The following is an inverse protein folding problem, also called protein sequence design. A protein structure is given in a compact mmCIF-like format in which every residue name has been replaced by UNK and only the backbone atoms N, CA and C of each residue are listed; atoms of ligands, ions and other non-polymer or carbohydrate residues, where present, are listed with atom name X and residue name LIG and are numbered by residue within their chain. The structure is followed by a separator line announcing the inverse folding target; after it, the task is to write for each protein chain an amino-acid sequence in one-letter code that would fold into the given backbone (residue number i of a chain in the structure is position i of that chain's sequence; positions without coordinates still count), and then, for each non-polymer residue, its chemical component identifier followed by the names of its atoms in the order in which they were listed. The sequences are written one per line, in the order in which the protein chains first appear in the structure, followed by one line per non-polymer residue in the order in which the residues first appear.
data_IF_813056531348
#
_entry.id   IF_813056531348
#
_cell.length_a   1.000
_cell.length_b   1.000
_cell.length_c   1.000
_cell.angle_alpha   90.00
_cell.angle_beta   90.00
_cell.angle_gamma   90.00
#
_symmetry.space_group_name_H-M   'P 1'
#
loop_
_entity.id
_entity.type
_entity.pdbx_description
1 polymer ?
#
# COMPACT_ATOMS: atom_id res chain seq x y z
N UNK A 1 -21.65 46.61 16.52
CA UNK A 1 -22.82 46.19 15.70
C UNK A 1 -22.08 46.22 14.15
N UNK A 2 -21.17 45.23 14.33
CA UNK A 2 -21.08 44.82 12.54
C UNK A 2 -20.73 43.03 12.48
N UNK A 3 -22.05 42.50 12.81
CA UNK A 3 -22.08 40.94 12.58
C UNK A 3 -22.09 40.73 11.01
N UNK A 4 -20.49 40.13 10.79
CA UNK A 4 -20.04 39.61 9.33
C UNK A 4 -20.56 38.19 9.33
N UNK A 5 -21.65 37.68 8.81
CA UNK A 5 -21.86 36.84 8.01
C UNK A 5 -21.04 35.39 7.81
N UNK A 6 -20.49 35.20 8.62
CA UNK A 6 -19.96 33.56 9.03
C UNK A 6 -20.32 32.63 7.99
N UNK A 7 -21.15 32.28 7.98
CA UNK A 7 -22.13 31.60 7.29
C UNK A 7 -22.35 31.60 5.71
N UNK A 8 -22.20 33.13 5.06
CA UNK A 8 -21.61 33.21 3.52
C UNK A 8 -20.36 32.98 2.92
N UNK A 9 -19.54 32.84 3.74
CA UNK A 9 -18.19 32.39 3.52
C UNK A 9 -17.85 31.19 3.68
N UNK A 10 -18.47 30.28 4.93
CA UNK A 10 -19.16 28.85 4.60
C UNK A 10 -19.30 28.19 3.16
N UNK A 11 -20.63 28.90 3.03
CA UNK A 11 -21.16 28.74 1.81
C UNK A 11 -20.54 28.80 0.35
N UNK A 12 -19.53 29.62 0.70
CA UNK A 12 -18.45 30.16 -1.03
C UNK A 12 -17.47 29.32 -0.85
N UNK A 13 -16.95 28.50 0.58
CA UNK A 13 -16.11 27.73 0.37
C UNK A 13 -16.48 26.48 -0.13
N UNK A 14 -17.60 25.87 0.51
CA UNK A 14 -18.03 24.47 -0.01
C UNK A 14 -18.69 24.71 -1.39
N UNK A 15 -18.82 25.93 -1.84
CA UNK A 15 -19.37 25.93 -3.42
C UNK A 15 -18.00 25.80 -4.48
N UNK A 16 -16.98 26.28 -3.80
CA UNK A 16 -15.94 26.52 -4.34
C UNK A 16 -15.54 24.79 -4.46
N UNK A 17 -15.30 23.92 -2.94
CA UNK A 17 -14.63 22.71 -3.14
C UNK A 17 -15.82 21.94 -3.75
N UNK A 18 -17.07 21.87 -3.72
CA UNK A 18 -17.90 20.99 -4.81
C UNK A 18 -17.73 21.38 -6.30
N UNK A 19 -17.03 22.55 -6.81
CA UNK A 19 -16.74 23.09 -8.19
C UNK A 19 -15.61 22.39 -8.14
N UNK A 20 -14.72 22.47 -7.50
CA UNK A 20 -13.09 21.93 -7.90
C UNK A 20 -13.15 19.84 -8.26
N UNK A 21 -13.97 19.58 -7.12
CA UNK A 21 -14.08 18.11 -6.78
C UNK A 21 -14.71 17.68 -8.48
N UNK A 22 -15.44 18.45 -8.48
CA UNK A 22 -16.75 17.99 -9.93
C UNK A 22 -15.93 18.29 -11.14
N UNK A 23 -14.98 19.10 -11.04
CA UNK A 23 -13.92 19.71 -12.23
C UNK A 23 -13.04 17.65 -12.40
N UNK A 24 -12.73 17.81 -11.13
CA UNK A 24 -11.30 16.87 -11.43
C UNK A 24 -11.99 15.41 -11.55
N UNK A 25 -13.05 15.12 -11.27
CA UNK A 25 -13.78 14.19 -11.28
C UNK A 25 -14.11 14.20 -13.10
N UNK A 26 -14.69 15.32 -13.44
CA UNK A 26 -14.71 15.58 -15.39
C UNK A 26 -13.19 14.74 -16.01
N UNK A 27 -12.35 15.60 -15.25
CA UNK A 27 -11.11 15.24 -15.99
C UNK A 27 -10.10 14.17 -15.64
N UNK A 28 -10.93 13.49 -14.43
CA UNK A 28 -10.21 11.74 -14.90
C UNK A 28 -10.97 10.61 -15.22
N UNK A 29 -12.20 10.96 -15.36
CA UNK A 29 -12.88 10.64 -16.12
C UNK A 29 -12.88 10.34 -17.64
N UNK A 30 -12.51 12.05 -18.38
CA UNK A 30 -12.78 12.08 -20.04
C UNK A 30 -10.98 11.54 -20.13
N UNK A 31 -10.14 11.87 -19.13
CA UNK A 31 -8.50 11.39 -19.28
C UNK A 31 -8.16 9.91 -19.28
N UNK A 32 -8.96 9.32 -18.21
CA UNK A 32 -8.93 7.46 -17.87
C UNK A 32 -10.09 6.65 -19.87
N UNK A 33 -10.80 7.55 -19.90
CA UNK A 33 -11.34 6.90 -21.17
C UNK A 33 -10.78 7.40 -22.53
N UNK A 34 -9.68 8.18 -22.60
CA UNK A 34 -9.40 8.41 -23.80
C UNK A 34 -7.53 7.82 -23.71
N UNK A 35 -7.42 7.58 -22.50
CA UNK A 35 -6.38 6.96 -22.38
C UNK A 35 -6.84 5.75 -22.55
N UNK A 36 -7.43 4.70 -22.25
CA UNK A 36 -8.04 3.50 -22.25
C UNK A 36 -8.39 3.16 -23.80
N UNK A 37 -9.49 4.34 -24.64
CA UNK A 37 -9.17 4.09 -25.92
C UNK A 37 -7.91 4.28 -26.59
N UNK A 38 -7.19 4.36 -26.79
CA UNK A 38 -5.66 4.68 -27.17
C UNK A 38 -5.25 2.81 -26.85
N UNK A 39 -4.86 2.51 -25.08
CA UNK A 39 -4.37 1.52 -24.97
C UNK A 39 -5.22 0.29 -25.61
N UNK A 40 -6.74 -0.06 -25.50
CA UNK A 40 -7.38 -0.57 -26.42
C UNK A 40 -7.43 -0.81 -27.85
N UNK A 41 -6.88 0.63 -28.69
CA UNK A 41 -6.40 0.49 -30.26
C UNK A 41 -5.21 -0.19 -30.21
N UNK A 42 -3.75 0.48 -29.80
CA UNK A 42 -2.87 -0.24 -29.75
C UNK A 42 -2.63 -1.74 -29.52
N UNK A 43 -3.49 -2.06 -28.43
CA UNK A 43 -3.36 -3.38 -28.28
C UNK A 43 -3.89 -4.29 -29.53
N UNK A 44 -5.25 -4.22 -29.80
CA UNK A 44 -5.88 -4.65 -31.62
C UNK A 44 -4.88 -4.79 -32.27
N UNK A 45 -3.79 -3.30 -33.00
CA UNK A 45 -2.90 -3.39 -33.89
C UNK A 45 -1.39 -3.78 -33.77
N UNK A 46 -1.38 -4.41 -32.12
CA UNK A 46 -0.35 -5.48 -32.40
C UNK A 46 -0.36 -6.82 -32.65
N UNK A 47 -0.01 -7.33 -33.69
CA UNK A 47 -0.45 -8.43 -34.19
C UNK A 47 0.91 -9.49 -33.50
N UNK A 48 1.77 -8.79 -32.24
CA UNK A 48 2.99 -10.19 -31.89
C UNK A 48 2.60 -10.26 -30.03
N UNK A 49 0.82 -10.34 -29.71
CA UNK A 49 0.78 -10.54 -28.12
C UNK A 49 0.60 -12.22 -28.00
N UNK A 50 1.47 -13.17 -28.56
CA UNK A 50 1.15 -14.43 -28.35
C UNK A 50 2.82 -14.77 -28.04
N UNK A 51 2.78 -14.44 -26.83
CA UNK A 51 3.99 -15.42 -25.68
C UNK A 51 5.10 -14.49 -25.18
N UNK A 52 5.31 -13.26 -25.21
CA UNK A 52 5.88 -12.57 -24.08
C UNK A 52 5.85 -11.20 -24.77
N UNK A 53 5.39 -10.18 -23.97
CA UNK A 53 6.17 -8.46 -23.66
C UNK A 53 4.61 -7.93 -23.07
N UNK A 54 5.23 -7.31 -21.63
CA UNK A 54 4.16 -7.26 -20.90
C UNK A 54 4.75 -5.50 -21.11
N UNK A 55 3.76 -4.76 -21.46
CA UNK A 55 4.26 -3.36 -20.98
C UNK A 55 2.78 -2.72 -20.49
N UNK A 56 3.31 -1.97 -19.36
CA UNK A 56 2.47 -1.44 -18.55
C UNK A 56 0.99 -1.26 -18.70
N UNK A 57 -0.23 -2.00 -17.68
CA UNK A 57 -0.22 -2.25 -16.42
C UNK A 57 -0.46 -3.71 -16.73
N UNK A 58 -0.25 -4.72 -17.74
CA UNK A 58 -1.27 -5.94 -17.79
C UNK A 58 -0.14 -6.79 -16.18
N UNK A 59 -1.06 -7.37 -15.72
CA UNK A 59 -0.46 -8.38 -14.67
C UNK A 59 0.37 -9.48 -15.61
N UNK A 60 0.91 -9.91 -14.54
CA UNK A 60 2.06 -11.00 -15.39
C UNK A 60 1.92 -12.09 -14.85
N UNK A 61 1.53 -13.16 -16.24
CA UNK A 61 1.01 -14.62 -15.86
C UNK A 61 2.25 -15.43 -16.06
N UNK A 62 2.40 -16.14 -14.90
CA UNK A 62 3.53 -16.96 -14.93
C UNK A 62 3.29 -18.49 -14.93
N UNK A 63 2.09 -18.81 -15.81
CA UNK A 63 1.25 -19.92 -16.50
C UNK A 63 1.57 -20.50 -18.24
N UNK A 64 1.15 -22.20 -17.95
CA UNK A 64 1.86 -22.58 -18.85
C UNK A 64 0.50 -22.35 -20.41
N UNK A 65 -0.35 -22.05 -19.43
CA UNK A 65 -1.44 -21.91 -20.61
C UNK A 65 -2.54 -20.58 -19.53
N UNK A 66 -3.49 -20.02 -20.49
CA UNK A 66 -4.16 -18.60 -19.79
C UNK A 66 -5.28 -19.19 -19.50
N UNK A 67 -6.04 -19.71 -18.49
CA UNK A 67 -7.20 -19.99 -17.66
C UNK A 67 -8.39 -18.86 -17.95
N UNK A 68 -8.12 -17.78 -17.86
CA UNK A 68 -9.13 -16.50 -18.07
C UNK A 68 -9.67 -16.27 -19.47
N UNK A 69 -10.77 -15.97 -19.68
CA UNK A 69 -10.74 -15.92 -20.96
C UNK A 69 -10.68 -14.58 -21.32
N UNK A 70 -11.17 -13.74 -22.91
CA UNK A 70 -10.30 -12.85 -22.74
C UNK A 70 -11.51 -11.48 -22.30
N UNK A 71 -12.68 -11.36 -21.56
CA UNK A 71 -13.38 -10.56 -20.59
C UNK A 71 -12.66 -10.37 -19.69
N UNK A 72 -12.45 -11.82 -18.64
CA UNK A 72 -11.77 -11.56 -17.61
C UNK A 72 -10.55 -11.41 -17.66
N UNK A 73 -9.65 -11.72 -18.59
CA UNK A 73 -8.18 -10.82 -18.92
C UNK A 73 -7.94 -9.72 -19.11
N UNK A 74 -9.01 -9.13 -19.71
CA UNK A 74 -9.36 -7.60 -19.81
C UNK A 74 -9.40 -6.55 -18.20
N UNK A 75 -10.30 -7.56 -17.88
CA UNK A 75 -10.50 -7.05 -16.16
C UNK A 75 -9.19 -7.11 -15.38
N UNK A 76 -8.68 -8.63 -15.51
CA UNK A 76 -7.23 -8.42 -14.80
C UNK A 76 -6.32 -7.33 -15.17
N UNK A 77 -6.23 -7.15 -16.11
CA UNK A 77 -5.08 -5.99 -16.82
C UNK A 77 -5.73 -4.74 -17.11
N UNK A 78 -6.27 -4.14 -16.83
CA UNK A 78 -7.38 -3.19 -17.19
C UNK A 78 -8.02 -2.43 -15.66
N UNK A 79 -8.29 -3.38 -14.62
CA UNK A 79 -9.18 -2.93 -14.03
C UNK A 79 -10.70 -2.87 -14.01
N UNK A 80 -11.74 -3.04 -13.38
CA UNK A 80 -13.45 -2.40 -13.36
C UNK A 80 -13.11 -1.50 -14.95
N UNK A 81 -14.07 -1.65 -16.20
CA UNK A 81 -14.09 -0.56 -16.85
C UNK A 81 -15.11 0.62 -16.64
N UNK A 82 -15.38 0.93 -15.78
CA UNK A 82 -15.83 2.01 -14.78
C UNK A 82 -15.84 1.63 -13.14
N UNK A 83 -15.73 2.67 -12.55
CA UNK A 83 -15.52 2.36 -10.96
C UNK A 83 -16.63 3.88 -10.91
N UNK A 84 -17.74 2.93 -10.27
CA UNK A 84 -19.18 3.83 -10.45
C UNK A 84 -19.14 3.88 -8.90
N UNK A 85 -19.87 5.37 -8.52
CA UNK A 85 -19.74 5.61 -6.96
C UNK A 85 -20.91 4.51 -6.52
N UNK A 86 -21.38 3.93 -5.26
CA UNK A 86 -22.44 3.52 -4.86
C UNK A 86 -23.01 1.76 -5.83
N UNK A 87 -21.30 0.97 -5.68
CA UNK A 87 -21.26 -0.11 -6.34
C UNK A 87 -21.61 -1.22 -5.18
N UNK A 88 -21.90 -0.49 -4.24
CA UNK A 88 -22.54 -0.91 -2.95
C UNK A 88 -24.03 -1.19 -3.32
N UNK A 89 -24.49 -0.19 -3.74
CA UNK A 89 -26.37 -0.67 -3.99
C UNK A 89 -27.12 -1.73 -4.88
N UNK A 90 -26.04 -2.36 -4.65
CA UNK A 90 -26.32 -4.01 -5.72
C UNK A 90 -26.26 -5.36 -4.53
N UNK A 91 -25.62 -4.62 -3.14
CA UNK A 91 -25.42 -5.55 -2.09
C UNK A 91 -26.59 -6.02 -0.86
N UNK A 92 -27.32 -6.77 -0.50
CA UNK A 92 -27.77 -6.87 0.58
C UNK A 92 -27.88 -5.80 1.56
N UNK A 93 -29.26 -4.92 2.02
CA UNK A 93 -29.22 -3.71 3.00
C UNK A 93 -28.00 -3.96 3.85
N UNK A 94 -28.18 -4.86 4.51
CA UNK A 94 -27.54 -5.39 5.98
C UNK A 94 -26.05 -4.97 5.37
N UNK A 95 -25.33 -5.89 4.19
CA UNK A 95 -23.96 -5.14 3.94
C UNK A 95 -23.65 -3.89 3.41
N UNK A 96 -24.70 -3.04 3.17
CA UNK A 96 -24.72 -1.55 2.65
C UNK A 96 -24.20 -1.54 4.35
N UNK A 97 -25.00 -1.61 5.67
CA UNK A 97 -25.40 -0.95 6.69
C UNK A 97 -23.60 -1.34 7.36
N UNK A 98 -23.34 -2.27 7.18
CA UNK A 98 -21.88 -2.71 7.59
C UNK A 98 -20.82 -1.90 7.07
N UNK A 99 -21.12 -1.73 5.77
CA UNK A 99 -19.68 -1.04 4.95
C UNK A 99 -20.15 0.45 5.31
N UNK A 100 -21.25 0.91 5.71
CA UNK A 100 -21.53 2.55 6.21
C UNK A 100 -20.65 2.62 7.43
N UNK A 101 -21.11 1.62 8.54
CA UNK A 101 -20.64 1.63 9.80
C UNK A 101 -18.96 1.67 9.82
N UNK A 102 -18.18 0.72 8.58
CA UNK A 102 -16.98 0.71 8.76
C UNK A 102 -16.20 2.23 7.98
N UNK A 103 -17.19 2.50 7.04
CA UNK A 103 -16.49 3.91 6.32
C UNK A 103 -16.51 4.84 7.54
N UNK A 104 -17.47 5.19 8.15
CA UNK A 104 -18.18 6.10 9.29
C UNK A 104 -17.26 5.60 9.63
N UNK A 105 -16.45 4.88 10.07
CA UNK A 105 -15.41 4.88 11.81
C UNK A 105 -14.37 5.33 10.97
N UNK A 106 -13.96 5.18 9.82
CA UNK A 106 -12.66 5.09 9.55
C UNK A 106 -12.59 6.26 9.02
N UNK A 107 -13.13 6.97 8.24
CA UNK A 107 -12.84 8.49 7.82
C UNK A 107 -12.92 9.47 9.19
N UNK A 108 -13.94 8.88 10.48
CA UNK A 108 -14.23 9.81 11.23
C UNK A 108 -12.95 10.19 12.30
N UNK A 109 -12.31 8.84 12.74
CA UNK A 109 -10.91 8.15 13.34
C UNK A 109 -9.75 9.09 12.38
N UNK A 110 -9.98 9.29 11.09
CA UNK A 110 -8.27 9.70 10.77
C UNK A 110 -8.91 11.08 11.10
N UNK A 111 -9.87 11.74 10.57
CA UNK A 111 -10.81 13.44 10.61
C UNK A 111 -10.07 13.48 12.23
N UNK A 112 -10.91 12.95 13.43
CA UNK A 112 -10.46 13.27 14.24
C UNK A 112 -8.92 13.05 15.09
N UNK A 113 -8.17 12.20 14.46
CA UNK A 113 -6.79 12.57 15.04
C UNK A 113 -6.29 13.37 14.44
N UNK A 114 -6.32 13.66 13.28
CA UNK A 114 -5.58 14.57 12.54
C UNK A 114 -5.85 16.42 13.25
N UNK A 115 -7.32 16.15 13.48
CA UNK A 115 -7.52 17.86 14.02
C UNK A 115 -6.97 16.88 15.68
N UNK A 116 -7.50 16.85 16.15
CA UNK A 116 -6.66 16.80 17.37
C UNK A 116 -4.87 16.54 17.90
N UNK A 117 -4.14 16.01 16.59
CA UNK A 117 -3.00 16.20 17.13
C UNK A 117 -2.31 17.79 15.98
N UNK A 118 -2.59 18.29 15.21
CA UNK A 118 -2.11 19.46 14.46
C UNK A 118 -3.45 21.02 15.09
N UNK A 119 -4.45 20.63 15.47
CA UNK A 119 -5.22 21.44 15.85
C UNK A 119 -5.60 21.83 17.29
N UNK A 120 -5.52 20.96 17.43
CA UNK A 120 -5.59 20.49 19.33
C UNK A 120 -7.48 20.59 19.54
N UNK A 121 -8.25 20.45 18.50
CA UNK A 121 -9.41 19.62 18.94
C UNK A 121 -10.13 18.27 19.48
N UNK A 122 -10.35 18.86 20.63
CA UNK A 122 -10.38 17.40 21.17
C UNK A 122 -12.00 16.65 20.63
N UNK A 123 -11.58 15.18 20.61
CA UNK A 123 -12.59 14.33 19.84
C UNK A 123 -14.01 14.29 20.61
N UNK A 124 -14.28 15.16 21.79
CA UNK A 124 -15.56 15.43 22.36
C UNK A 124 -16.33 16.72 21.88
N UNK A 125 -15.63 17.25 21.23
CA UNK A 125 -15.88 18.86 20.99
C UNK A 125 -17.36 18.69 19.91
N UNK A 126 -18.01 19.30 19.78
CA UNK A 126 -19.49 19.67 19.05
C UNK A 126 -19.51 19.61 17.67
N UNK A 127 -18.20 20.02 17.37
CA UNK A 127 -18.06 20.29 16.32
C UNK A 127 -17.68 18.70 15.07
N UNK A 128 -17.25 17.94 15.97
CA UNK A 128 -16.70 16.49 15.23
C UNK A 128 -18.32 15.75 15.74
N UNK A 129 -18.69 16.19 16.58
CA UNK A 129 -20.40 15.66 16.83
C UNK A 129 -21.14 15.35 15.77
N UNK A 130 -21.12 17.15 15.36
CA UNK A 130 -21.85 17.64 14.30
C UNK A 130 -21.26 17.14 12.61
N UNK A 131 -19.75 16.51 12.41
CA UNK A 131 -19.23 15.91 11.23
C UNK A 131 -19.60 14.74 11.07
N UNK A 132 -19.42 13.93 12.47
CA UNK A 132 -19.98 12.47 12.53
C UNK A 132 -21.51 12.21 11.74
N UNK A 133 -22.59 13.16 12.39
CA UNK A 133 -23.97 13.06 11.98
C UNK A 133 -23.84 13.23 10.64
N UNK A 134 -23.55 14.21 9.93
CA UNK A 134 -23.18 14.89 8.60
C UNK A 134 -22.52 13.72 7.63
N UNK A 135 -21.36 13.27 8.04
CA UNK A 135 -20.47 12.27 7.57
C UNK A 135 -21.58 10.74 7.17
N UNK A 136 -22.66 10.80 8.75
CA UNK A 136 -22.89 9.52 8.21
C UNK A 136 -24.34 9.42 7.54
N UNK A 137 -25.18 10.87 7.19
CA UNK A 137 -25.96 11.00 6.48
C UNK A 137 -25.85 11.28 4.76
N UNK A 138 -24.32 11.42 4.56
CA UNK A 138 -24.17 11.45 3.44
C UNK A 138 -23.45 10.18 2.61
N UNK A 139 -23.18 9.61 3.98
CA UNK A 139 -22.71 7.97 3.80
C UNK A 139 -23.64 6.99 3.07
N UNK A 140 -25.23 7.08 4.11
CA UNK A 140 -26.41 6.75 3.44
C UNK A 140 -26.93 7.15 2.30
N UNK A 141 -27.11 8.29 2.00
CA UNK A 141 -27.64 8.82 1.02
C UNK A 141 -26.27 8.29 -0.31
N UNK A 142 -25.27 8.22 -0.55
CA UNK A 142 -24.40 7.78 -1.14
C UNK A 142 -24.51 6.21 -1.49
N UNK A 143 -24.68 5.35 -0.44
CA UNK A 143 -25.22 4.20 -0.41
C UNK A 143 -26.33 3.64 -1.10
N UNK A 144 -27.14 4.34 -0.29
CA UNK A 144 -28.67 4.24 -0.93
C UNK A 144 -29.50 4.83 -1.74
N UNK A 145 -28.89 5.82 -2.35
CA UNK A 145 -28.98 6.42 -3.64
C UNK A 145 -29.38 5.31 -5.07
N UNK A 146 -30.49 5.33 -5.39
CA UNK A 146 -30.49 4.40 -6.62
C UNK A 146 -29.77 4.57 -7.64
N UNK A 147 -29.19 3.38 -8.54
CA UNK A 147 -28.91 3.11 -9.29
C UNK A 147 -29.48 3.25 -10.68
N UNK A 148 -29.27 3.64 -11.64
CA UNK A 148 -29.75 3.63 -13.14
C UNK A 148 -29.83 2.31 -13.80
N UNK A 149 -30.83 2.07 -14.47
CA UNK A 149 -30.65 0.53 -14.63
C UNK A 149 -29.99 -0.16 -15.58
N UNK A 150 -29.10 0.88 -16.58
CA UNK A 150 -28.01 0.86 -17.58
C UNK A 150 -26.75 0.47 -16.47
N UNK A 151 -26.53 0.87 -14.95
CA UNK A 151 -25.55 1.04 -14.01
C UNK A 151 -25.61 -0.34 -13.29
N UNK A 152 -26.97 -0.62 -12.56
CA UNK A 152 -27.23 -1.62 -12.10
C UNK A 152 -26.41 -3.19 -12.92
N UNK A 153 -27.61 -3.41 -14.24
CA UNK A 153 -26.77 -4.34 -15.10
C UNK A 153 -25.57 -4.10 -15.82
N UNK A 154 -25.04 -3.10 -15.54
CA UNK A 154 -23.40 -2.99 -16.10
C UNK A 154 -22.64 -3.81 -14.72
N UNK A 155 -22.87 -3.21 -13.46
CA UNK A 155 -22.07 -3.60 -12.35
C UNK A 155 -22.48 -4.70 -11.67
N UNK A 156 -23.65 -5.37 -11.76
CA UNK A 156 -23.95 -7.09 -11.84
C UNK A 156 -23.02 -8.04 -12.73
N UNK A 157 -23.08 -7.33 -14.30
CA UNK A 157 -21.84 -8.04 -14.96
C UNK A 157 -20.42 -8.17 -14.83
N UNK A 158 -19.97 -7.01 -13.85
CA UNK A 158 -18.94 -6.99 -13.41
C UNK A 158 -18.60 -7.88 -12.26
N UNK A 159 -19.50 -7.42 -11.39
CA UNK A 159 -19.46 -8.52 -10.34
C UNK A 159 -19.44 -10.37 -10.37
N UNK A 160 -20.67 -10.64 -11.48
CA UNK A 160 -20.24 -11.95 -11.85
C UNK A 160 -18.92 -12.56 -12.79
N UNK A 161 -18.34 -10.95 -13.43
CA UNK A 161 -17.03 -11.54 -13.80
C UNK A 161 -15.75 -11.68 -12.41
N UNK A 162 -16.01 -11.02 -11.45
CA UNK A 162 -14.94 -10.99 -10.01
C UNK A 162 -15.73 -12.37 -9.95
N UNK A 163 -16.65 -12.84 -9.55
CA UNK A 163 -16.75 -14.22 -9.31
C UNK A 163 -16.01 -15.18 -10.03
N UNK A 164 -16.56 -15.39 -11.35
CA UNK A 164 -15.69 -16.43 -12.17
C UNK A 164 -14.05 -16.51 -12.33
N UNK A 165 -13.37 -14.95 -12.21
CA UNK A 165 -12.14 -15.10 -11.50
C UNK A 165 -11.66 -15.77 -10.80
N UNK A 166 -12.38 -15.66 -9.39
CA UNK A 166 -12.19 -15.91 -7.96
C UNK A 166 -12.40 -17.43 -8.29
N UNK A 167 -13.54 -17.94 -8.52
CA UNK A 167 -13.77 -19.46 -8.51
C UNK A 167 -12.61 -20.04 -9.62
N UNK A 168 -12.06 -19.64 -10.75
CA UNK A 168 -10.70 -19.86 -11.68
C UNK A 168 -9.41 -19.64 -10.95
N UNK A 169 -9.29 -18.58 -9.94
CA UNK A 169 -8.06 -19.05 -9.06
C UNK A 169 -7.97 -20.19 -7.99
N UNK A 170 -9.03 -20.57 -7.18
CA UNK A 170 -9.24 -21.05 -6.68
C UNK A 170 -9.53 -22.90 -7.38
N UNK A 171 -9.93 -23.08 -8.43
CA UNK A 171 -9.86 -24.14 -9.48
C UNK A 171 -8.73 -24.65 -9.88
N UNK A 172 -7.91 -23.52 -9.95
CA UNK A 172 -6.37 -23.88 -10.81
C UNK A 172 -5.24 -23.50 -9.92
N UNK A 173 -5.80 -23.01 -8.74
CA UNK A 173 -4.82 -23.21 -7.29
C UNK A 173 -4.18 -22.17 -7.71
N UNK A 174 -4.41 -20.59 -7.94
CA UNK A 174 -3.47 -19.71 -8.55
C UNK A 174 -3.07 -18.77 -7.35
N UNK A 175 -2.09 -18.34 -7.22
CA UNK A 175 -1.44 -17.28 -6.41
C UNK A 175 -1.78 -16.24 -7.36
N UNK A 176 -2.51 -14.65 -6.76
CA UNK A 176 -1.98 -13.53 -7.02
C UNK A 176 -1.07 -13.12 -6.18
N UNK A 177 -0.18 -11.76 -6.53
CA UNK A 177 0.28 -11.07 -5.90
C UNK A 177 0.65 -9.91 -6.52
N UNK A 178 1.05 -8.86 -5.51
CA UNK A 178 1.70 -7.50 -6.06
C UNK A 178 3.52 -8.31 -6.57
N UNK A 179 3.40 -7.73 -7.15
CA UNK A 179 4.87 -7.33 -8.33
C UNK A 179 5.97 -6.88 -7.23
N UNK A 180 6.80 -7.40 -7.17
CA UNK A 180 8.15 -6.44 -6.66
C UNK A 180 8.32 -4.87 -6.86
N UNK A 181 8.75 -4.79 -8.20
CA UNK A 181 8.58 -3.52 -8.99
C UNK A 181 7.59 -3.12 -9.77
N UNK A 182 7.08 -2.11 -9.53
CA UNK A 182 5.37 -1.63 -10.22
C UNK A 182 4.38 -1.99 -9.66
N UNK A 183 3.09 -1.26 -9.76
CA UNK A 183 1.46 -1.61 -9.83
C UNK A 183 1.10 -2.71 -10.42
N UNK A 184 1.70 -3.52 -10.75
CA UNK A 184 1.15 -4.83 -11.41
C UNK A 184 1.07 -5.67 -10.43
N UNK A 185 0.18 -6.81 -10.88
CA UNK A 185 0.04 -8.18 -10.43
C UNK A 185 1.09 -9.19 -11.00
N UNK A 186 1.26 -10.56 -10.39
CA UNK A 186 1.51 -11.35 -10.34
C UNK A 186 0.23 -12.78 -10.57
N UNK A 187 0.59 -13.47 -11.23
CA UNK A 187 -0.44 -14.74 -11.15
C UNK A 187 0.17 -16.01 -11.79
N UNK A 188 0.58 -16.71 -10.89
CA UNK A 188 1.25 -17.86 -11.49
C UNK A 188 0.63 -19.72 -10.63
N UNK A 189 0.70 -20.60 -10.93
CA UNK A 189 0.21 -21.54 -9.98
C UNK A 189 1.02 -21.57 -8.39
N UNK A 190 0.38 -22.26 -7.77
CA UNK A 190 0.91 -22.40 -6.08
C UNK A 190 2.50 -22.84 -5.99
N UNK A 191 2.14 -24.19 -7.01
CA UNK A 191 3.32 -24.97 -7.17
C UNK A 191 4.65 -24.45 -7.51
N UNK A 192 4.78 -24.35 -8.73
CA UNK A 192 5.73 -22.99 -9.19
C UNK A 192 5.86 -21.98 -8.25
N UNK A 193 5.44 -21.10 -7.40
CA UNK A 193 5.49 -20.06 -6.82
C UNK A 193 6.15 -20.83 -5.58
N UNK A 194 5.94 -22.09 -5.00
CA UNK A 194 6.47 -22.66 -3.89
C UNK A 194 7.77 -22.90 -3.74
N UNK A 195 7.68 -23.44 -5.39
CA UNK A 195 9.44 -23.95 -6.18
C UNK A 195 10.47 -22.62 -5.93
N UNK A 196 9.89 -21.47 -6.39
CA UNK A 196 10.44 -20.31 -5.95
C UNK A 196 11.10 -19.74 -4.66
N UNK A 197 10.26 -19.75 -3.83
CA UNK A 197 10.38 -19.47 -2.64
C UNK A 197 11.54 -20.52 -1.67
N UNK A 198 11.39 -22.16 -2.22
CA UNK A 198 12.50 -23.26 -2.06
C UNK A 198 13.41 -22.82 -2.89
N UNK A 199 13.44 -22.20 -4.25
CA UNK A 199 14.65 -21.97 -3.89
C UNK A 199 15.90 -21.17 -3.17
N UNK A 200 14.42 -20.22 -3.34
CA UNK A 200 15.35 -18.84 -2.72
C UNK A 200 15.92 -19.24 -1.28
N UNK A 201 15.34 -20.15 -0.79
CA UNK A 201 16.01 -20.58 0.80
C UNK A 201 17.24 -21.17 0.80
N UNK A 202 17.21 -21.79 0.03
CA UNK A 202 18.54 -23.16 -0.79
C UNK A 202 19.76 -22.33 -1.03
N UNK A 203 19.39 -21.01 -1.81
CA UNK A 203 20.13 -20.31 -2.55
C UNK A 203 20.84 -19.05 -1.82
N UNK A 204 20.69 -18.84 -0.53
CA UNK A 204 20.74 -17.92 0.34
C UNK A 204 21.46 -18.23 1.99
N UNK A 205 20.93 -19.20 2.31
CA UNK A 205 20.96 -20.01 3.97
C UNK A 205 20.50 -18.73 4.52
N UNK A 206 19.63 -18.04 4.43
CA UNK A 206 19.62 -16.74 5.74
C UNK A 206 18.01 -17.40 6.24
N UNK A 207 17.61 -18.15 6.19
CA UNK A 207 16.28 -18.48 6.67
C UNK A 207 16.66 -20.26 7.82
N UNK A 208 16.48 -20.36 8.67
CA UNK A 208 16.17 -21.80 9.21
C UNK A 208 14.56 -21.89 9.45
N UNK A 209 14.20 -23.05 9.79
CA UNK A 209 13.24 -23.95 9.85
C UNK A 209 12.95 -24.03 11.53
N UNK A 210 12.23 -23.41 11.88
CA UNK A 210 11.52 -23.77 13.39
C UNK A 210 10.99 -24.53 14.05
N UNK A 211 10.96 -25.85 14.68
CA UNK A 211 10.36 -27.05 15.41
C UNK A 211 8.77 -26.42 16.13
N UNK A 212 8.86 -24.93 16.30
CA UNK A 212 7.43 -24.54 17.15
C UNK A 212 7.77 -23.37 17.26
N UNK A 213 6.63 -22.44 17.36
CA UNK A 213 5.84 -21.31 17.19
C UNK A 213 6.90 -20.42 18.38
N UNK A 214 7.85 -19.20 18.22
CA UNK A 214 8.39 -18.74 19.10
C UNK A 214 7.34 -17.37 19.44
N UNK A 215 5.92 -17.05 19.32
CA UNK A 215 5.24 -15.72 19.12
C UNK A 215 5.27 -15.35 20.99
N UNK A 216 5.45 -16.50 21.27
CA UNK A 216 4.56 -16.56 23.38
C UNK A 216 5.99 -15.45 24.02
N UNK A 217 7.36 -16.55 23.34
CA UNK A 217 8.41 -16.84 24.02
C UNK A 217 9.04 -15.36 23.45
N UNK A 218 8.81 -14.52 22.17
CA UNK A 218 9.27 -13.52 21.69
C UNK A 218 8.60 -12.43 22.28
N UNK A 219 7.42 -12.62 22.84
CA UNK A 219 6.88 -11.64 23.31
C UNK A 219 6.65 -11.71 24.97
N UNK A 220 6.81 -12.45 25.45
CA UNK A 220 7.22 -12.34 26.99
C UNK A 220 8.57 -11.93 27.29
N UNK A 221 9.89 -12.31 26.23
CA UNK A 221 10.82 -11.67 26.62
C UNK A 221 11.41 -10.18 26.42
N UNK A 222 10.38 -9.46 25.61
CA UNK A 222 9.90 -8.16 25.24
C UNK A 222 9.84 -7.29 26.29
N UNK A 223 8.95 -8.10 26.73
CA UNK A 223 7.99 -7.21 27.93
C UNK A 223 8.43 -7.35 29.26
N UNK A 224 9.54 -9.05 29.31
CA UNK A 224 10.50 -8.90 30.40
C UNK A 224 11.37 -7.57 30.78
N UNK A 225 11.97 -7.46 29.44
CA UNK A 225 13.73 -6.56 28.94
C UNK A 225 12.88 -5.38 29.12
N UNK A 226 11.84 -4.95 29.04
CA UNK A 226 11.38 -3.67 28.82
C UNK A 226 10.96 -3.07 30.19
N UNK A 227 10.33 -4.25 31.09
CA UNK A 227 9.94 -3.90 33.07
C UNK A 227 11.50 -3.91 33.28
N UNK A 228 12.30 -4.96 33.01
CA UNK A 228 13.92 -4.72 33.96
C UNK A 228 14.46 -3.31 33.45
N UNK A 229 14.79 -3.08 32.36
CA UNK A 229 15.63 -1.67 32.13
C UNK A 229 14.37 -0.79 32.60
N UNK A 230 13.27 -0.57 33.01
CA UNK A 230 12.65 0.51 33.09
C UNK A 230 12.46 0.35 35.02
N UNK A 231 12.64 -0.96 35.68
CA UNK A 231 12.90 -0.48 37.13
C UNK A 231 14.59 -0.41 37.65
N UNK A 232 15.16 -0.85 36.58
CA UNK A 232 16.18 -0.26 36.92
C UNK A 232 16.70 1.46 36.44
N UNK A 233 15.78 2.17 36.05
CA UNK A 233 15.51 3.64 35.44
C UNK A 233 16.59 3.83 34.63
N UNK A 234 16.70 2.77 33.74
CA UNK A 234 17.43 3.29 32.39
C UNK A 234 16.69 3.75 31.27
N UNK A 235 15.32 3.80 31.23
CA UNK A 235 14.24 4.78 30.57
C UNK A 235 12.90 4.67 31.69
N UNK A 236 12.41 6.02 31.11
CA UNK A 236 11.08 6.75 32.03
C UNK A 236 9.65 5.75 31.42
N UNK A 237 8.80 6.00 32.25
CA UNK A 237 7.37 5.36 32.27
C UNK A 237 6.89 5.91 30.79
N UNK A 238 7.02 6.67 30.32
CA UNK A 238 6.75 7.29 28.47
C UNK A 238 7.31 6.60 27.50
N UNK A 239 8.35 6.37 27.66
CA UNK A 239 9.70 5.56 26.41
C UNK A 239 9.03 3.60 27.06
N UNK A 240 8.66 3.40 28.34
CA UNK A 240 8.65 2.06 27.98
C UNK A 240 7.23 1.99 27.77
N UNK A 241 6.05 2.57 27.83
CA UNK A 241 4.70 2.50 27.05
C UNK A 241 4.67 2.28 25.75
N UNK A 242 5.86 3.61 25.36
CA UNK A 242 5.81 3.69 24.01
C UNK A 242 6.03 2.24 23.67
N UNK A 243 6.64 1.73 23.90
CA UNK A 243 7.75 0.54 23.64
C UNK A 243 7.01 -0.64 23.98
N UNK A 244 6.21 -0.70 24.43
CA UNK A 244 5.28 -1.91 24.63
C UNK A 244 4.98 -2.70 24.01
N UNK A 245 4.49 -3.47 23.67
CA UNK A 245 3.86 -4.26 22.49
C UNK A 245 2.35 -4.38 23.54
N UNK A 246 1.47 -4.36 22.37
CA UNK A 246 0.41 -4.98 22.60
C UNK A 246 -0.06 -5.90 22.72
N UNK A 247 -0.44 -6.45 23.60
CA UNK A 247 -0.90 -8.21 23.96
C UNK A 247 -2.15 -8.59 23.03
N UNK A 248 -2.76 -7.74 22.91
CA UNK A 248 -4.30 -8.61 22.00
C UNK A 248 -3.82 -8.01 20.38
N UNK A 249 -3.01 -6.99 20.25
CA UNK A 249 -2.53 -6.99 18.67
C UNK A 249 -1.63 -7.43 18.45
N UNK A 250 -1.20 -7.95 19.09
CA UNK A 250 0.21 -8.15 18.64
C UNK A 250 0.29 -9.51 18.38
N UNK A 251 1.67 -9.63 16.79
CA UNK A 251 1.10 -11.09 16.03
C UNK A 251 2.58 -11.43 15.73
N UNK A 252 3.06 -12.98 15.17
CA UNK A 252 3.98 -13.03 14.68
C UNK A 252 4.59 -12.63 13.41
N UNK A 253 5.89 -12.23 13.69
CA UNK A 253 6.10 -11.53 12.24
C UNK A 253 5.92 -12.50 11.02
N UNK A 254 5.61 -12.24 9.54
CA UNK A 254 5.67 -13.26 8.88
C UNK A 254 6.66 -12.90 6.98
N UNK A 255 6.65 -14.50 6.92
CA UNK A 255 7.85 -13.97 5.56
C UNK A 255 6.57 -14.39 4.62
N UNK A 256 6.36 -13.47 3.60
CA UNK A 256 5.46 -13.78 2.24
C UNK A 256 7.03 -13.21 1.33
N UNK A 257 6.75 -13.36 0.02
CA UNK A 257 7.25 -13.38 -1.14
C UNK A 257 6.52 -12.78 -2.18
N UNK A 258 7.15 -11.51 -3.14
CA UNK A 258 6.90 -10.45 -4.45
C UNK A 258 8.01 -10.82 -4.99
N UNK A 259 7.28 -11.14 -6.02
CA UNK A 259 8.19 -11.81 -8.11
C UNK A 259 8.22 -10.96 -8.26
N UNK A 260 10.01 -10.76 -8.91
CA UNK A 260 10.76 -9.80 -9.60
C UNK A 260 10.43 -10.07 -10.79
N UNK A 261 9.24 -9.86 -11.05
CA UNK A 261 8.95 -10.06 -13.30
C UNK A 261 10.02 -9.40 -14.02
N UNK A 262 10.75 -8.44 -13.26
CA UNK A 262 11.73 -7.62 -14.39
C UNK A 262 13.02 -8.53 -14.23
N UNK A 263 13.19 -9.97 -13.93
CA UNK A 263 14.18 -10.29 -13.53
C UNK A 263 14.08 -11.89 -14.34
N UNK A 264 14.78 -12.05 -15.01
CA UNK A 264 14.83 -13.80 -15.71
C UNK A 264 14.39 -14.70 -14.64
N UNK A 265 13.59 -15.61 -15.32
CA UNK A 265 13.45 -16.51 -13.98
C UNK A 265 12.09 -16.13 -13.24
N UNK A 266 11.91 -14.99 -13.25
CA UNK A 266 11.41 -14.51 -12.09
C UNK A 266 11.00 -15.22 -10.80
N UNK A 267 12.42 -14.77 -10.04
CA UNK A 267 12.69 -15.22 -9.09
C UNK A 267 12.09 -14.21 -7.92
N UNK A 268 11.66 -14.72 -6.64
CA UNK A 268 11.20 -13.92 -5.33
C UNK A 268 12.15 -12.98 -4.57
N UNK A 269 11.79 -11.59 -4.22
CA UNK A 269 11.78 -11.11 -3.16
C UNK A 269 11.39 -11.21 -1.37
N UNK A 270 12.14 -11.87 -0.29
CA UNK A 270 11.56 -12.30 0.98
C UNK A 270 11.03 -10.82 1.24
N UNK A 271 9.56 -10.87 1.68
CA UNK A 271 9.33 -9.66 2.59
C UNK A 271 8.67 -9.81 4.01
N UNK A 272 9.65 -9.72 5.28
CA UNK A 272 9.57 -10.06 6.41
C UNK A 272 8.13 -8.54 6.63
N UNK A 273 7.21 -9.12 6.97
CA UNK A 273 6.19 -8.30 7.57
C UNK A 273 6.06 -8.76 9.37
N UNK A 274 6.29 -7.63 9.48
CA UNK A 274 7.22 -7.19 11.33
C UNK A 274 5.90 -6.23 11.55
N UNK A 275 4.52 -6.07 11.25
CA UNK A 275 3.71 -4.98 11.56
C UNK A 275 2.94 -5.74 12.78
N UNK A 276 3.11 -4.81 13.88
CA UNK A 276 2.53 -5.48 15.41
C UNK A 276 2.84 -6.63 16.03
N UNK A 277 4.51 -7.15 15.16
CA UNK A 277 5.62 -7.67 15.95
C UNK A 277 5.89 -7.20 17.43
N UNK A 278 6.22 -8.27 18.32
CA UNK A 278 6.74 -7.86 19.91
C UNK A 278 7.67 -6.97 19.59
N UNK A 279 8.30 -7.01 18.87
CA UNK A 279 9.24 -5.84 19.07
C UNK A 279 9.15 -4.58 17.97
N UNK A 280 8.60 -4.45 17.31
CA UNK A 280 7.98 -3.16 16.13
C UNK A 280 8.38 -1.93 16.95
N UNK A 281 7.67 -2.13 18.34
CA UNK A 281 7.66 -0.39 18.84
C UNK A 281 8.83 -0.49 19.15
N UNK A 282 9.72 -1.39 19.92
CA UNK A 282 11.26 -0.96 19.96
C UNK A 282 12.09 -1.04 18.91
N UNK A 283 12.10 -1.43 17.94
CA UNK A 283 12.70 -0.84 16.76
C UNK A 283 11.86 0.50 16.16
N UNK A 284 11.03 0.86 16.24
CA UNK A 284 10.52 2.29 16.09
C UNK A 284 11.20 3.11 16.80
N UNK A 285 11.18 2.95 18.04
CA UNK A 285 11.86 3.84 19.00
C UNK A 285 13.17 3.83 19.00
N UNK A 286 14.01 3.31 18.70
CA UNK A 286 15.14 3.45 18.11
C UNK A 286 15.17 3.81 17.05
N UNK A 287 14.81 3.64 15.89
CA UNK A 287 14.62 4.57 14.74
C UNK A 287 14.78 5.78 15.08
N UNK A 288 13.94 6.55 15.70
CA UNK A 288 13.57 8.01 15.86
C UNK A 288 14.71 8.27 16.98
N UNK A 289 15.22 7.56 18.05
CA UNK A 289 16.85 8.16 18.19
C UNK A 289 17.55 8.14 17.48
N UNK A 290 18.05 6.86 16.94
CA UNK A 290 19.43 6.85 15.54
C UNK A 290 19.32 7.73 14.60
N UNK A 291 17.78 7.75 14.13
CA UNK A 291 17.97 8.60 12.88
C UNK A 291 18.05 9.77 12.57
N UNK A 292 18.52 10.67 13.82
CA UNK A 292 18.67 12.37 13.40
C UNK A 292 20.77 11.97 13.61
N UNK A 293 20.77 11.03 14.43
CA UNK A 293 22.43 10.61 14.53
C UNK A 293 22.68 10.21 12.61
N UNK A 294 22.46 9.35 12.23
CA UNK A 294 21.98 9.11 11.04
C UNK A 294 22.25 9.64 9.65
N UNK A 295 21.21 10.48 9.98
CA UNK A 295 20.39 11.53 8.18
C UNK A 295 21.95 12.86 8.47
N UNK A 296 23.01 13.00 10.11
CA UNK A 296 24.06 14.36 10.20
C UNK A 296 24.73 13.38 9.52
N UNK A 297 24.76 12.13 9.87
CA UNK A 297 26.52 11.82 9.43
C UNK A 297 26.76 11.24 7.94
N UNK A 298 25.11 10.40 7.07
CA UNK A 298 24.90 10.29 6.00
C UNK A 298 24.38 11.18 4.91
N UNK A 299 24.94 12.91 5.43
CA UNK A 299 24.31 13.98 4.43
C UNK A 299 25.23 14.24 3.95
N UNK A 300 26.92 13.85 3.56
CA UNK A 300 27.88 14.05 2.51
C UNK A 300 28.07 12.62 2.06
N UNK A 301 27.05 11.48 2.18
CA UNK A 301 28.05 10.06 1.88
C UNK A 301 26.53 9.56 0.45
N UNK A 302 25.66 9.87 1.13
CA UNK A 302 24.09 9.35 0.67
C UNK A 302 23.36 9.95 0.40
N UNK A 303 22.49 9.71 -1.44
CA UNK A 303 22.29 10.45 -1.83
C UNK A 303 20.37 9.76 -1.28
N UNK A 304 19.90 10.36 -0.97
CA UNK A 304 18.58 9.74 -0.30
C UNK A 304 17.38 9.94 -1.28
N UNK A 305 17.19 10.44 -2.35
CA UNK A 305 16.19 10.78 -3.47
C UNK A 305 16.53 11.38 -4.71
N UNK A 306 15.47 10.89 -5.65
CA UNK A 306 16.22 11.93 -7.28
C UNK A 306 16.32 12.84 -6.97
N UNK A 307 15.65 13.58 -6.34
CA UNK A 307 15.90 15.19 -6.12
C UNK A 307 16.98 15.46 -5.21
N UNK A 308 17.62 15.28 -4.27
CA UNK A 308 19.31 15.35 -3.72
C UNK A 308 20.40 14.41 -5.01
N UNK A 309 20.18 13.58 -5.59
CA UNK A 309 20.74 13.66 -6.54
C UNK A 309 20.97 14.18 -7.61
N UNK A 310 19.91 15.20 -8.15
CA UNK A 310 20.05 16.24 -8.98
C UNK A 310 20.79 17.65 -8.43
N UNK A 311 20.66 17.77 -7.27
CA UNK A 311 21.41 18.72 -6.46
C UNK A 311 23.07 17.86 -6.07
N UNK A 312 22.96 17.44 -5.56
CA UNK A 312 24.74 16.98 -5.60
C UNK A 312 25.22 17.29 -7.53
N UNK A 313 24.67 16.43 -8.07
CA UNK A 313 24.79 16.46 -9.45
C UNK A 313 25.22 18.20 -9.81
N UNK A 314 24.30 19.03 -9.67
CA UNK A 314 24.38 20.38 -9.84
C UNK A 314 25.53 21.02 -9.35
N UNK A 315 26.16 20.50 -7.79
CA UNK A 315 26.74 20.85 -6.96
C UNK A 315 28.34 20.65 -7.85
N UNK A 316 28.61 19.60 -8.20
CA UNK A 316 29.57 18.92 -8.86
C UNK A 316 29.51 19.50 -10.19
N UNK A 317 28.86 19.90 -10.99
CA UNK A 317 29.10 21.22 -11.77
C UNK A 317 29.47 22.10 -11.41
N UNK A 318 29.01 22.81 -10.48
CA UNK A 318 29.85 24.47 -9.99
C UNK A 318 30.93 24.54 -9.72
N UNK A 319 31.22 22.94 -9.05
CA UNK A 319 32.54 22.97 -8.73
C UNK A 319 33.54 22.27 -10.46
N UNK A 320 33.12 22.46 -11.02
CA UNK A 320 33.85 22.56 -12.72
C UNK A 320 34.35 20.79 -12.54
N UNK A 321 33.65 19.94 -11.69
CA UNK A 321 34.32 18.72 -11.76
C UNK A 321 33.27 17.79 -12.70
N UNK A 322 32.18 18.12 -12.95
CA UNK A 322 31.84 17.37 -14.86
C UNK A 322 31.84 17.99 -15.94
N UNK A 323 32.88 17.07 -16.36
CA UNK A 323 33.78 17.80 -17.27
C UNK A 323 33.02 16.08 -18.36
N UNK A 324 33.16 16.70 -19.91
CA UNK A 324 33.17 15.38 -20.78
C UNK A 324 33.75 13.99 -20.13
N UNK A 325 34.69 14.25 -20.03
CA UNK A 325 35.39 12.72 -19.39
C UNK A 325 35.02 12.19 -18.22
N UNK A 326 33.94 12.77 -17.87
CA UNK A 326 33.19 12.23 -16.41
C UNK A 326 32.82 10.85 -16.42
N UNK A 327 32.96 9.68 -15.82
CA UNK A 327 32.23 8.58 -16.02
C UNK A 327 31.39 8.05 -15.04
N UNK A 328 30.04 7.88 -15.20
CA UNK A 328 29.26 7.02 -14.18
C UNK A 328 29.40 5.70 -13.79
N UNK A 329 29.82 5.42 -12.84
CA UNK A 329 29.71 3.61 -12.34
C UNK A 329 28.54 3.12 -12.06
N UNK A 330 27.83 2.39 -11.68
CA UNK A 330 27.04 1.62 -10.92
C UNK A 330 27.17 0.62 -10.77
N UNK A 331 27.30 0.54 -9.25
CA UNK A 331 27.36 -0.87 -8.19
C UNK A 331 26.28 -1.35 -7.63
N UNK A 332 25.66 -2.87 -8.11
CA UNK A 332 24.48 -3.14 -7.62
C UNK A 332 24.67 -4.03 -6.06
N UNK A 333 24.56 -3.86 -5.10
CA UNK A 333 24.59 -4.98 -4.03
C UNK A 333 23.60 -6.02 -4.09
N UNK A 334 24.21 -7.17 -3.81
CA UNK A 334 23.14 -8.06 -3.85
C UNK A 334 22.87 -8.78 -2.43
N UNK A 335 21.44 -8.95 -2.08
CA UNK A 335 20.76 -9.39 -0.86
C UNK A 335 21.03 -8.80 0.32
N UNK A 336 21.56 -7.33 0.02
CA UNK A 336 22.03 -6.54 0.97
C UNK A 336 21.42 -7.26 2.54
N UNK A 337 20.00 -7.23 3.06
CA UNK A 337 19.40 -7.00 3.95
C UNK A 337 19.81 -8.31 4.58
N UNK A 338 20.18 -10.15 3.73
CA UNK A 338 20.29 -10.98 4.76
C UNK A 338 21.68 -10.89 4.48
N UNK A 339 22.95 -10.28 3.88
CA UNK A 339 24.38 -10.46 4.17
C UNK A 339 24.58 -9.61 5.32
N UNK A 340 24.02 -8.76 6.40
CA UNK A 340 24.33 -7.92 6.96
C UNK A 340 25.41 -8.90 8.02
N UNK A 341 26.78 -8.54 8.30
CA UNK A 341 27.30 -9.48 9.79
C UNK A 341 26.69 -9.06 10.59
N UNK A 342 25.79 -9.92 11.65
CA UNK A 342 25.18 -10.00 12.70
C UNK A 342 26.17 -9.75 14.05
N UNK A 343 27.60 -9.49 13.78
CA UNK A 343 28.48 -9.66 14.84
C UNK A 343 28.87 -8.24 14.82
N UNK A 344 28.59 -7.35 13.53
CA UNK A 344 29.07 -6.48 13.65
C UNK A 344 27.80 -5.15 13.51
N UNK A 345 26.58 -5.41 13.91
CA UNK A 345 25.48 -4.98 13.68
C UNK A 345 25.49 -4.56 15.52
N UNK A 346 25.01 -3.14 15.87
CA UNK A 346 24.47 -2.38 17.31
C UNK A 346 23.38 -2.99 17.76
#
# INVERSE_FOLDING_TARGET
NININGSCVYQQIQQHMNYQTNKLKRQVSMKIRSLRGILIKNRRRSSSAKNTIGVWPEPYIDLLTNVFNRYEWNYLSFGPSCIRINQSAIRPRHQQEIAIQKDHKSIYDKVGHHLSEHYFVPMTATILKQYSNQLLHDLNRSYFSPLSYNDQTLALKQAKKVVSIQRKIKKHHLILRVTDKGYNFYIGTEKEFDKKAQNFFHDTNAFIELKENPFNKIQDNVIHLLNQIRVKNFIFQWQCNKMMPNRIKCQLAHLYFNPKTHKDGIPVRPIENTIHAPTTNISNYLDEIIRPIFDKECQNTTIIDGSSLIQALHQYMRKGLFKSTTLFCTFDIRNLYTMLPQEEAL
#
